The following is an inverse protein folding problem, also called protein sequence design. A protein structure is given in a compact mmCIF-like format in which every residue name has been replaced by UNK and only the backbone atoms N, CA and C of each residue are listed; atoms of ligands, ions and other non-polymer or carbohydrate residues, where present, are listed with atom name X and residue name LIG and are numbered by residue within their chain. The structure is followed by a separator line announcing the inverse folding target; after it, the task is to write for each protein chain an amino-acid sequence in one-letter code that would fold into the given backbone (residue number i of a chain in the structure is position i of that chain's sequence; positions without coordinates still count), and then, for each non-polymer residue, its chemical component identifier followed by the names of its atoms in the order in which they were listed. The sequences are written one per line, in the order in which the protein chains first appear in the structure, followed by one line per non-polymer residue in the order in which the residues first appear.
data_IF_844178164163
#
_entry.id   IF_844178164163
#
_cell.length_a   1.000
_cell.length_b   1.000
_cell.length_c   1.000
_cell.angle_alpha   90.00
_cell.angle_beta   90.00
_cell.angle_gamma   90.00
#
_symmetry.space_group_name_H-M   'P 1'
#
loop_
_entity.id
_entity.type
_entity.pdbx_description
1 polymer ?
#
# COMPACT_ATOMS: atom_id res chain seq x y z
N UNK A 1 21.74 63.32 -41.08
CA UNK A 1 23.30 63.77 -39.86
C UNK A 1 22.95 63.60 -38.12
N UNK A 2 22.87 62.26 -37.92
CA UNK A 2 23.76 61.78 -36.31
C UNK A 2 23.68 60.36 -36.12
N UNK A 3 24.90 59.71 -35.94
CA UNK A 3 24.79 58.69 -36.01
C UNK A 3 24.42 57.30 -35.19
N UNK A 4 24.37 56.45 -35.28
CA UNK A 4 24.95 54.88 -34.32
C UNK A 4 25.28 55.14 -33.35
N UNK A 5 24.70 54.27 -32.04
CA UNK A 5 24.70 53.59 -31.84
C UNK A 5 24.40 53.03 -30.07
N UNK A 6 24.60 52.04 -29.76
CA UNK A 6 24.31 51.28 -27.99
C UNK A 6 22.90 51.18 -27.93
N UNK A 7 22.40 49.92 -27.53
CA UNK A 7 23.26 48.95 -26.67
C UNK A 7 21.76 47.67 -26.65
N UNK A 8 22.46 46.24 -27.45
CA UNK A 8 22.43 45.14 -26.87
C UNK A 8 22.00 45.01 -25.20
N UNK A 9 21.10 44.21 -24.55
CA UNK A 9 20.74 43.55 -23.57
C UNK A 9 19.99 44.10 -22.47
N UNK A 10 18.95 42.81 -22.49
CA UNK A 10 18.22 42.22 -20.99
C UNK A 10 17.40 40.57 -21.56
N UNK A 11 18.08 39.94 -22.25
CA UNK A 11 17.67 38.50 -21.86
C UNK A 11 18.55 38.07 -21.15
N UNK A 12 18.46 38.23 -19.68
CA UNK A 12 19.26 37.11 -18.58
C UNK A 12 18.01 37.73 -16.95
N UNK A 13 17.26 36.25 -16.82
CA UNK A 13 16.86 36.15 -15.50
C UNK A 13 15.67 35.62 -15.22
N UNK A 14 15.23 34.37 -15.94
CA UNK A 14 14.52 33.15 -15.52
C UNK A 14 15.00 32.00 -15.44
N UNK A 15 16.10 31.94 -14.73
CA UNK A 15 16.52 31.23 -13.28
C UNK A 15 16.26 31.59 -12.22
N UNK A 16 14.96 31.44 -11.80
CA UNK A 16 14.15 31.46 -10.46
C UNK A 16 14.60 30.01 -9.91
N UNK A 17 15.85 29.88 -9.46
CA UNK A 17 16.27 28.43 -8.65
C UNK A 17 15.21 27.21 -8.39
N UNK A 18 15.00 26.15 -8.92
CA UNK A 18 14.64 25.36 -8.74
C UNK A 18 15.83 24.89 -7.94
N UNK A 19 15.82 24.89 -6.54
CA UNK A 19 16.64 24.71 -5.69
C UNK A 19 16.55 23.09 -5.74
N UNK A 20 18.16 22.33 -6.18
CA UNK A 20 17.57 21.11 -6.60
C UNK A 20 18.50 20.53 -5.52
N UNK A 21 17.46 19.72 -4.83
CA UNK A 21 17.72 19.42 -3.40
C UNK A 21 19.30 18.24 -3.71
N UNK A 22 20.16 18.75 -3.21
CA UNK A 22 21.44 17.83 -3.51
C UNK A 22 21.78 16.21 -3.33
N UNK A 23 22.28 15.07 -4.12
CA UNK A 23 23.10 14.04 -2.72
C UNK A 23 23.85 14.21 -1.64
N UNK A 24 23.61 14.03 -0.53
CA UNK A 24 24.89 14.46 0.43
C UNK A 24 24.81 13.40 1.15
N UNK A 25 26.75 13.20 1.72
CA UNK A 25 26.28 11.75 2.50
C UNK A 25 27.66 11.25 2.53
N UNK A 26 28.16 10.49 3.53
CA UNK A 26 29.09 9.43 2.91
C UNK A 26 28.86 8.62 2.08
N UNK A 27 29.69 7.88 1.05
CA UNK A 27 29.56 6.72 0.19
C UNK A 27 28.63 5.86 0.50
N UNK A 28 29.03 5.11 1.71
CA UNK A 28 28.89 4.26 2.49
C UNK A 28 27.07 4.10 3.21
N UNK A 29 26.91 5.17 3.69
CA UNK A 29 25.39 6.17 3.70
C UNK A 29 24.33 6.07 2.88
N UNK A 30 25.02 6.48 1.63
CA UNK A 30 24.36 6.84 0.02
C UNK A 30 24.09 5.50 -0.49
N UNK A 31 24.60 4.56 -0.23
CA UNK A 31 24.54 3.00 -0.56
C UNK A 31 23.56 2.56 -0.02
N UNK A 32 23.96 2.61 1.27
CA UNK A 32 22.66 2.30 2.25
C UNK A 32 20.93 2.58 2.02
N UNK A 33 20.64 4.00 1.54
CA UNK A 33 19.51 4.15 1.26
C UNK A 33 19.37 3.69 0.11
N UNK A 34 20.18 3.61 -1.02
CA UNK A 34 19.81 3.58 -2.54
C UNK A 34 19.59 1.46 -2.74
N UNK A 35 20.41 0.98 -1.21
CA UNK A 35 20.16 -0.37 -1.37
C UNK A 35 18.54 -0.54 -0.36
N UNK A 36 18.32 0.11 0.11
CA UNK A 36 16.91 0.29 0.93
C UNK A 36 16.15 0.59 -0.15
N UNK A 37 15.92 1.59 -0.85
CA UNK A 37 14.87 1.86 -2.14
C UNK A 37 14.70 0.83 -2.82
N UNK A 38 15.75 0.05 -3.26
CA UNK A 38 15.92 -0.90 -4.34
C UNK A 38 15.48 -2.24 -3.85
N UNK A 39 15.18 -2.65 -2.95
CA UNK A 39 14.90 -3.59 -1.95
C UNK A 39 13.14 -3.07 -1.64
N UNK A 40 12.80 -2.27 -1.26
CA UNK A 40 11.50 -1.20 -1.47
C UNK A 40 10.73 -1.71 -2.93
N UNK A 41 11.25 -1.20 -3.88
CA UNK A 41 10.98 -1.17 -5.02
C UNK A 41 10.56 -2.77 -5.18
N UNK A 42 11.68 -4.05 -5.27
CA UNK A 42 10.96 -5.22 -5.18
C UNK A 42 10.16 -5.60 -4.29
N UNK A 43 10.07 -5.51 -3.19
CA UNK A 43 9.57 -6.09 -2.20
C UNK A 43 7.74 -5.60 -2.90
N UNK A 44 7.50 -4.43 -3.44
CA UNK A 44 6.36 -3.42 -4.09
C UNK A 44 5.34 -4.44 -5.26
N UNK A 45 6.82 -5.44 -5.95
CA UNK A 45 7.03 -6.18 -7.14
C UNK A 45 5.92 -7.70 -6.69
N UNK A 46 6.38 -8.44 -5.47
CA UNK A 46 6.13 -9.33 -4.78
C UNK A 46 4.78 -9.49 -4.80
N UNK A 47 4.89 -10.82 -5.04
CA UNK A 47 2.93 -11.62 -4.55
C UNK A 47 2.31 -10.94 -3.66
N UNK A 48 2.88 -10.88 -2.40
CA UNK A 48 2.13 -9.91 -1.28
C UNK A 48 2.44 -8.60 -1.19
N UNK A 49 3.25 -7.78 -2.60
CA UNK A 49 3.56 -6.44 -2.26
C UNK A 49 2.07 -5.55 -3.05
N UNK A 50 1.93 -4.25 -2.83
CA UNK A 50 0.80 -3.49 -2.85
C UNK A 50 0.47 -3.20 -4.45
N UNK A 51 1.42 -3.18 -5.51
CA UNK A 51 0.83 -2.86 -6.92
C UNK A 51 -0.04 -3.86 -7.47
N UNK A 52 -0.18 -5.47 -7.08
CA UNK A 52 -1.26 -6.10 -7.33
C UNK A 52 -2.70 -6.74 -6.69
N UNK A 53 -2.80 -5.55 -5.69
CA UNK A 53 -4.45 -5.33 -5.19
C UNK A 53 -5.33 -4.56 -6.32
N UNK A 54 -6.53 -5.40 -6.73
CA UNK A 54 -7.21 -4.95 -7.67
C UNK A 54 -8.62 -5.11 -6.86
N UNK A 55 -8.91 -5.02 -5.50
CA UNK A 55 -10.29 -5.30 -4.77
C UNK A 55 -10.34 -5.04 -3.74
N UNK A 56 -10.93 -4.50 -2.80
CA UNK A 56 -11.41 -4.56 -1.88
C UNK A 56 -12.89 -4.29 -1.60
N UNK A 57 -13.69 -5.81 -1.14
CA UNK A 57 -15.33 -5.79 -1.02
C UNK A 57 -15.61 -6.05 0.84
N UNK A 58 -16.01 -5.19 1.37
CA UNK A 58 -16.61 -5.73 2.71
C UNK A 58 -18.01 -6.71 2.81
N UNK A 59 -17.71 -7.68 3.53
CA UNK A 59 -18.75 -9.01 3.44
C UNK A 59 -20.03 -8.11 4.24
N UNK A 60 -21.14 -8.46 3.95
CA UNK A 60 -22.68 -8.42 4.81
C UNK A 60 -22.46 -10.02 5.16
N UNK A 61 -23.38 -9.80 6.28
CA UNK A 61 -24.06 -10.84 6.76
C UNK A 61 -24.85 -11.96 6.02
N UNK A 62 -24.27 -13.12 5.95
CA UNK A 62 -24.94 -14.47 5.18
C UNK A 62 -23.94 -14.18 3.56
N UNK A 63 -24.79 -14.67 2.50
CA UNK A 63 -23.88 -14.78 0.98
C UNK A 63 -23.68 -13.63 0.44
N UNK A 64 -22.53 -13.91 -0.21
CA UNK A 64 -21.71 -12.77 -0.75
C UNK A 64 -21.13 -13.22 -2.15
N UNK A 65 -21.66 -12.83 -3.40
CA UNK A 65 -21.23 -13.56 -4.43
C UNK A 65 -20.00 -12.99 -4.87
N UNK A 66 -18.88 -13.57 -5.56
CA UNK A 66 -18.07 -13.02 -6.22
C UNK A 66 -17.62 -13.45 -7.70
N UNK A 67 -17.30 -13.02 -8.63
CA UNK A 67 -16.84 -13.06 -10.28
C UNK A 67 -16.75 -11.44 -11.00
N UNK A 68 -16.83 -11.50 -12.29
CA UNK A 68 -16.76 -10.87 -13.40
C UNK A 68 -18.13 -10.48 -14.05
N UNK A 69 -19.09 -11.36 -13.67
CA UNK A 69 -20.93 -11.26 -13.68
C UNK A 69 -21.12 -9.57 -13.17
N UNK A 70 -21.86 -9.07 -13.59
CA UNK A 70 -22.31 -7.75 -12.90
C UNK A 70 -23.67 -8.15 -12.10
N UNK A 71 -24.41 -9.17 -11.57
CA UNK A 71 -25.30 -9.71 -10.94
C UNK A 71 -24.36 -10.03 -9.31
N UNK A 72 -23.27 -10.24 -9.43
CA UNK A 72 -22.21 -10.99 -8.07
C UNK A 72 -22.36 -9.27 -7.09
N UNK A 73 -22.07 -9.41 -5.80
CA UNK A 73 -22.05 -8.80 -4.82
C UNK A 73 -20.47 -8.01 -4.99
N UNK A 74 -19.75 -8.89 -5.65
CA UNK A 74 -18.33 -8.65 -5.36
C UNK A 74 -17.95 -8.77 -7.29
N UNK A 75 -17.34 -7.47 -7.45
CA UNK A 75 -17.51 -7.54 -9.34
C UNK A 75 -15.65 -7.17 -9.62
N UNK A 76 -14.86 -7.99 -10.35
CA UNK A 76 -13.73 -7.41 -11.07
C UNK A 76 -14.10 -7.55 -12.49
N UNK A 77 -14.35 -6.65 -13.43
CA UNK A 77 -14.50 -6.49 -14.51
C UNK A 77 -12.96 -6.60 -14.90
N UNK A 78 -12.66 -7.87 -15.15
CA UNK A 78 -11.63 -8.74 -16.64
C UNK A 78 -12.36 -10.13 -16.98
N UNK A 79 -12.61 -10.38 -18.56
CA UNK A 79 -12.42 -11.48 -18.93
C UNK A 79 -11.92 -12.38 -18.68
N UNK A 80 -10.55 -12.83 -17.63
CA UNK A 80 -10.51 -13.82 -17.95
C UNK A 80 -10.96 -14.97 -16.46
N UNK A 81 -11.66 -13.69 -15.99
CA UNK A 81 -12.37 -14.72 -14.65
C UNK A 81 -13.36 -15.10 -15.26
N UNK A 82 -14.29 -16.15 -14.64
CA UNK A 82 -15.67 -16.70 -14.75
C UNK A 82 -16.90 -15.76 -14.31
N UNK A 83 -17.66 -15.89 -14.66
CA UNK A 83 -18.59 -14.97 -14.35
C UNK A 83 -19.31 -14.85 -12.85
N UNK A 84 -19.15 -16.22 -12.55
CA UNK A 84 -19.47 -16.77 -11.16
C UNK A 84 -18.13 -17.50 -10.58
N UNK A 85 -17.65 -16.88 -10.07
CA UNK A 85 -16.14 -17.71 -9.00
C UNK A 85 -17.21 -18.28 -7.61
N UNK A 86 -17.05 -18.23 -6.70
CA UNK A 86 -17.69 -18.63 -5.66
C UNK A 86 -18.50 -17.63 -4.87
N UNK A 87 -18.96 -18.11 -3.69
CA UNK A 87 -19.55 -17.39 -2.81
C UNK A 87 -19.33 -17.51 -1.37
N UNK A 88 -19.04 -16.60 -1.15
CA UNK A 88 -18.72 -16.31 0.69
C UNK A 88 -19.82 -16.15 1.48
N UNK A 89 -20.17 -16.90 2.97
CA UNK A 89 -20.87 -16.86 3.56
C UNK A 89 -20.31 -16.74 5.12
N UNK A 90 -20.51 -15.32 5.15
CA UNK A 90 -20.06 -15.36 6.55
C UNK A 90 -21.59 -15.09 7.64
N UNK A 91 -21.18 -15.94 8.46
CA UNK A 91 -22.03 -16.21 9.77
C UNK A 91 -21.33 -15.82 10.89
N UNK A 92 -21.71 -14.53 12.16
CA UNK A 92 -20.71 -14.28 12.88
C UNK A 92 -19.08 -13.68 12.75
N UNK A 93 -18.76 -14.43 13.27
CA UNK A 93 -17.27 -14.11 12.58
C UNK A 93 -16.38 -15.32 11.70
N UNK A 94 -17.70 -15.99 11.06
CA UNK A 94 -16.77 -17.17 10.23
C UNK A 94 -17.10 -17.51 8.86
N UNK A 95 -15.86 -17.38 8.16
CA UNK A 95 -16.53 -16.74 6.35
C UNK A 95 -16.01 -18.04 6.11
N UNK A 96 -17.18 -18.89 5.32
CA UNK A 96 -17.27 -20.14 4.64
C UNK A 96 -16.94 -19.47 2.95
N UNK A 97 -15.75 -20.26 2.12
CA UNK A 97 -16.30 -20.10 0.58
C UNK A 97 -17.01 -21.59 0.18
N UNK A 98 -17.64 -21.16 -1.11
CA UNK A 98 -18.15 -22.30 -1.96
C UNK A 98 -17.92 -22.16 -3.20
N UNK A 99 -16.77 -23.12 -4.10
CA UNK A 99 -16.58 -22.63 -5.07
C UNK A 99 -17.68 -22.90 -6.08
N UNK A 100 -18.00 -22.48 -7.51
CA UNK A 100 -18.81 -22.81 -8.33
C UNK A 100 -18.46 -23.97 -8.75
N UNK A 101 -18.85 -24.77 -9.67
CA UNK A 101 -19.13 -25.98 -9.85
C UNK A 101 -17.59 -26.40 -10.79
N UNK A 102 -18.01 -25.39 -12.04
CA UNK A 102 -16.96 -25.28 -12.59
C UNK A 102 -15.81 -24.81 -13.27
N UNK A 103 -15.54 -24.23 -11.30
CA UNK A 103 -13.96 -23.73 -11.18
C UNK A 103 -13.23 -24.57 -10.30
N UNK A 104 -12.44 -24.21 -10.56
CA UNK A 104 -11.19 -25.08 -10.12
C UNK A 104 -10.43 -23.97 -8.86
N UNK A 105 -10.77 -23.84 -7.62
CA UNK A 105 -9.81 -23.09 -6.69
C UNK A 105 -9.05 -23.51 -6.22
N UNK A 106 -7.57 -22.79 -6.08
CA UNK A 106 -6.38 -23.74 -4.60
C UNK A 106 -6.16 -23.10 -3.84
N UNK A 107 -5.87 -24.18 -2.37
CA UNK A 107 -5.42 -23.73 -1.74
C UNK A 107 -4.35 -24.56 -1.13
N UNK A 108 -3.28 -23.81 -1.05
CA UNK A 108 -1.83 -24.53 -0.70
C UNK A 108 -1.72 -25.93 -1.92
N UNK A 109 -1.88 -24.94 -3.34
CA UNK A 109 -1.92 -25.89 -4.45
C UNK A 109 -2.49 -26.98 -4.26
N UNK A 110 -3.54 -27.14 -3.58
CA UNK A 110 -4.67 -27.90 -3.53
C UNK A 110 -6.30 -27.97 -4.22
N UNK A 111 -7.03 -28.90 -4.80
CA UNK A 111 -8.05 -28.20 -5.04
C UNK A 111 -9.14 -27.75 -3.97
N UNK A 112 -9.92 -27.26 -4.05
CA UNK A 112 -10.94 -27.06 -2.58
C UNK A 112 -12.52 -26.19 -3.40
N UNK A 113 -13.31 -27.31 -2.86
CA UNK A 113 -14.93 -27.05 -3.02
C UNK A 113 -15.47 -25.99 -2.29
N UNK A 114 -14.92 -26.54 -1.09
CA UNK A 114 -15.40 -25.91 0.19
C UNK A 114 -14.44 -25.32 1.34
N UNK A 115 -14.20 -24.12 1.74
CA UNK A 115 -13.12 -24.40 3.32
C UNK A 115 -13.68 -22.76 3.90
N UNK A 116 -13.45 -22.75 5.31
CA UNK A 116 -13.75 -22.02 6.13
C UNK A 116 -11.97 -20.91 5.74
N UNK A 117 -12.35 -19.80 6.02
CA UNK A 117 -11.11 -18.91 5.74
C UNK A 117 -10.59 -18.18 6.98
N UNK A 118 -9.33 -18.33 7.42
CA UNK A 118 -8.87 -17.70 7.92
C UNK A 118 -8.77 -16.18 7.74
N UNK A 119 -8.60 -15.22 8.63
CA UNK A 119 -8.91 -13.30 8.54
C UNK A 119 -7.07 -13.46 8.78
N UNK A 120 -6.33 -12.19 8.24
CA UNK A 120 -5.57 -11.78 7.80
C UNK A 120 -4.88 -11.29 10.07
N UNK A 121 -5.70 -11.32 10.78
CA UNK A 121 -5.28 -10.88 11.95
C UNK A 121 -5.02 -12.22 12.88
N UNK A 122 -5.12 -13.44 12.02
CA UNK A 122 -4.55 -14.87 12.79
C UNK A 122 -3.46 -15.06 12.70
N UNK A 123 -2.79 -14.02 11.54
CA UNK A 123 -1.04 -14.84 11.38
C UNK A 123 -1.11 -15.45 10.17
N UNK A 124 -2.01 -16.39 10.19
CA UNK A 124 -2.06 -17.32 9.15
C UNK A 124 -3.23 -16.74 8.06
N UNK A 125 -3.53 -15.89 7.44
CA UNK A 125 -4.80 -16.09 6.49
C UNK A 125 -4.78 -17.28 5.31
N UNK A 126 -5.90 -17.57 4.95
CA UNK A 126 -6.13 -18.57 4.08
C UNK A 126 -5.90 -18.32 2.95
N UNK A 127 -5.14 -17.85 1.61
CA UNK A 127 -5.25 -17.56 0.81
C UNK A 127 -5.61 -18.92 -0.34
N UNK A 128 -6.90 -18.09 -0.96
CA UNK A 128 -7.31 -18.56 -2.41
C UNK A 128 -6.39 -18.09 -3.34
N UNK A 129 -6.20 -19.42 -4.49
CA UNK A 129 -5.63 -18.95 -6.01
C UNK A 129 -6.92 -19.13 -6.87
N UNK A 130 -7.08 -18.71 -7.62
CA UNK A 130 -7.19 -18.84 -8.87
C UNK A 130 -6.26 -18.41 -10.48
N UNK A 131 -5.91 -18.98 -11.52
CA UNK A 131 -4.53 -18.37 -12.19
C UNK A 131 -3.71 -17.26 -11.51
N UNK A 132 -3.64 -16.03 -12.35
CA UNK A 132 -3.02 -14.72 -11.16
C UNK A 132 -3.69 -14.49 -10.21
N UNK A 133 -5.05 -14.59 -10.12
CA UNK A 133 -5.63 -13.93 -8.70
C UNK A 133 -5.79 -14.67 -7.36
N UNK A 134 -5.03 -13.74 -6.54
CA UNK A 134 -5.63 -14.41 -4.97
C UNK A 134 -6.59 -13.70 -4.24
N UNK A 135 -6.99 -14.33 -3.53
CA UNK A 135 -7.71 -13.63 -2.19
C UNK A 135 -7.75 -14.03 -0.83
N UNK A 136 -8.00 -13.08 -0.01
CA UNK A 136 -7.95 -13.40 1.90
C UNK A 136 -9.11 -12.60 2.34
N UNK A 137 -9.68 -12.93 3.48
CA UNK A 137 -10.30 -12.05 4.22
C UNK A 137 -9.47 -11.27 5.06
N UNK A 138 -9.74 -10.34 5.14
CA UNK A 138 -9.19 -9.10 6.32
C UNK A 138 -10.02 -8.77 7.37
N UNK A 139 -9.77 -8.60 8.09
CA UNK A 139 -10.34 -7.78 9.41
C UNK A 139 -10.38 -6.17 9.53
N UNK A 140 -10.96 -5.54 9.63
CA UNK A 140 -10.89 -4.31 10.30
C UNK A 140 -11.83 -3.72 11.12
N UNK A 141 -11.34 -3.68 12.54
CA UNK A 141 -12.53 -4.03 13.48
C UNK A 141 -13.40 -4.79 13.63
N UNK A 142 -14.73 -4.72 13.59
CA UNK A 142 -15.81 -5.90 13.33
C UNK A 142 -16.09 -6.29 12.37
N UNK A 143 -15.92 -5.38 11.22
CA UNK A 143 -16.09 -6.01 10.01
C UNK A 143 -15.14 -7.10 9.16
N UNK A 144 -15.75 -7.78 7.98
CA UNK A 144 -15.15 -8.66 7.34
C UNK A 144 -15.08 -8.12 6.14
N UNK A 145 -13.54 -8.60 5.59
CA UNK A 145 -13.57 -8.25 3.46
C UNK A 145 -12.68 -8.69 2.75
N UNK A 146 -12.78 -9.11 1.61
CA UNK A 146 -12.21 -9.95 1.26
C UNK A 146 -11.44 -8.72 0.09
N UNK A 147 -10.12 -9.31 0.17
CA UNK A 147 -8.73 -8.50 -0.20
C UNK A 147 -8.32 -9.29 -1.60
N UNK A 148 -8.77 -8.94 -2.94
CA UNK A 148 -8.07 -9.21 -4.15
C UNK A 148 -6.89 -8.41 -4.80
N UNK A 149 -6.24 -9.75 -5.30
CA UNK A 149 -5.04 -9.73 -5.87
C UNK A 149 -5.05 -10.24 -6.79
N UNK A 150 -4.51 -9.10 -8.36
CA UNK A 150 -4.56 -10.08 -9.64
C UNK A 150 -2.58 -9.83 -9.97
N UNK A 151 -1.73 -11.06 -9.95
CA UNK A 151 -0.41 -10.74 -9.93
C UNK A 151 0.03 -10.43 -11.15
N UNK A 152 -0.77 -10.63 -12.06
CA UNK A 152 -0.57 -9.54 -13.27
C UNK A 152 -1.01 -8.65 -13.73
N UNK A 153 -1.58 -7.90 -13.03
CA UNK A 153 -2.34 -6.27 -13.02
C UNK A 153 -1.19 -5.71 -13.35
N UNK A 154 -1.57 -4.28 -14.25
CA UNK A 154 -1.01 -3.92 -15.47
C UNK A 154 -0.07 -2.83 -14.53
N UNK A 155 -0.58 -2.35 -13.58
CA UNK A 155 0.63 -1.58 -12.71
C UNK A 155 1.35 -2.18 -11.94
N UNK A 156 1.55 -3.82 -11.98
CA UNK A 156 2.86 -4.74 -11.85
C UNK A 156 3.38 -4.30 -12.87
N UNK A 157 3.37 -4.77 -14.26
CA UNK A 157 3.95 -4.69 -15.51
C UNK A 157 4.57 -3.31 -15.48
N UNK A 158 3.73 -2.35 -15.22
CA UNK A 158 3.98 -0.55 -15.67
C UNK A 158 4.80 -0.37 -14.95
N UNK A 159 4.87 -0.53 -13.44
CA UNK A 159 5.75 -0.03 -12.23
C UNK A 159 6.87 0.69 -12.72
N UNK A 160 7.34 2.03 -12.79
CA UNK A 160 8.29 2.85 -13.07
C UNK A 160 9.28 3.02 -12.22
N UNK A 161 8.50 2.78 -10.84
CA UNK A 161 9.24 3.51 -9.77
C UNK A 161 8.64 4.13 -8.32
N UNK A 162 8.98 4.80 -7.32
CA UNK A 162 8.54 5.76 -6.52
C UNK A 162 9.44 7.01 -6.93
N UNK A 163 8.87 7.90 -7.04
CA UNK A 163 9.28 9.45 -7.34
C UNK A 163 10.24 9.74 -5.32
N UNK A 164 11.35 10.07 -5.22
CA UNK A 164 12.10 10.14 -3.89
C UNK A 164 12.83 11.29 -4.48
N UNK A 165 13.28 12.26 -2.97
CA UNK A 165 14.55 12.94 -3.01
C UNK A 165 15.89 12.86 -2.68
N UNK A 166 16.69 12.97 -3.11
CA UNK A 166 18.25 12.54 -3.23
C UNK A 166 18.63 12.03 -1.62
N UNK A 167 19.71 11.25 -1.71
CA UNK A 167 19.86 10.94 -0.14
C UNK A 167 20.79 12.17 -0.01
N UNK A 168 20.23 12.51 1.24
CA UNK A 168 20.84 13.77 2.17
C UNK A 168 21.25 13.37 3.93
N UNK A 169 22.02 12.88 3.63
CA UNK A 169 22.76 12.79 5.40
C UNK A 169 22.54 13.98 6.44
N UNK A 170 22.02 15.26 5.41
CA UNK A 170 21.68 16.04 6.92
C UNK A 170 20.29 15.88 7.27
N UNK A 171 19.59 15.32 6.42
CA UNK A 171 18.38 14.64 6.73
C UNK A 171 18.08 13.28 7.70
N UNK A 172 19.62 12.75 8.29
CA UNK A 172 19.54 11.44 9.23
C UNK A 172 19.96 12.33 10.49
N UNK A 173 18.50 12.71 11.23
CA UNK A 173 18.30 13.15 12.36
C UNK A 173 18.29 12.60 13.71
N UNK A 174 19.42 12.43 14.14
CA UNK A 174 18.96 12.18 15.90
C UNK A 174 17.91 12.61 16.50
N UNK A 175 16.81 12.14 16.88
CA UNK A 175 15.97 12.83 17.82
C UNK A 175 16.04 11.78 19.69
N UNK A 176 15.24 12.70 20.28
CA UNK A 176 15.19 12.59 21.76
C UNK A 176 13.55 11.45 21.51
N UNK A 177 14.32 9.94 22.04
CA UNK A 177 12.55 9.47 22.45
C UNK A 177 12.17 9.68 24.08
N UNK A 178 10.57 10.31 24.24
CA UNK A 178 9.95 10.62 25.07
C UNK A 178 8.51 9.47 25.24
N UNK A 179 8.95 8.52 25.91
CA UNK A 179 8.06 7.96 26.35
C UNK A 179 6.36 8.53 27.13
N UNK A 180 5.59 8.25 26.87
CA UNK A 180 4.22 7.99 27.55
C UNK A 180 4.10 7.00 28.04
N UNK A 181 3.83 6.71 29.64
CA UNK A 181 3.44 5.92 30.48
C UNK A 181 2.15 6.55 31.61
N UNK A 182 1.17 6.08 31.35
CA UNK A 182 1.09 4.58 30.39
C UNK A 182 1.19 4.81 28.97
N UNK A 183 1.24 4.35 27.81
CA UNK A 183 1.03 4.28 26.51
C UNK A 183 -0.06 5.13 25.96
N UNK A 184 -0.29 6.08 25.15
CA UNK A 184 -1.23 7.42 24.65
C UNK A 184 -2.12 6.29 23.43
N UNK A 185 -3.93 6.37 23.44
CA UNK A 185 -4.26 5.80 22.25
C UNK A 185 -4.51 7.27 21.19
N UNK A 186 -3.82 7.07 20.33
CA UNK A 186 -4.24 7.71 18.82
C UNK A 186 -5.25 7.47 17.81
N UNK A 187 -5.91 8.47 16.79
CA UNK A 187 -6.15 8.08 16.11
C UNK A 187 -6.21 8.72 14.98
N UNK A 188 -5.45 7.21 13.72
CA UNK A 188 -5.36 7.60 12.05
C UNK A 188 -6.06 7.28 11.33
N UNK A 189 -6.63 8.13 10.81
CA UNK A 189 -7.18 8.50 9.96
C UNK A 189 -6.87 7.57 8.75
N UNK A 190 -7.96 6.73 8.01
CA UNK A 190 -7.85 5.92 7.45
C UNK A 190 -8.52 6.37 6.10
N UNK A 191 -8.19 6.07 5.18
CA UNK A 191 -8.74 6.31 3.61
C UNK A 191 -10.27 5.63 3.02
N UNK A 192 -10.37 4.51 3.95
CA UNK A 192 -11.75 4.02 4.26
C UNK A 192 -12.58 4.52 5.22
N UNK A 193 -12.43 5.82 5.65
CA UNK A 193 -13.27 6.76 6.79
C UNK A 193 -13.47 5.74 7.54
N UNK A 194 -12.83 5.00 8.13
CA UNK A 194 -13.14 4.56 9.38
C UNK A 194 -11.51 4.70 10.50
N UNK A 195 -11.66 5.47 11.15
CA UNK A 195 -10.21 5.86 11.90
C UNK A 195 -9.81 4.82 12.99
N UNK A 196 -8.47 4.20 12.69
CA UNK A 196 -7.89 3.39 13.36
C UNK A 196 -7.11 3.88 14.58
N UNK A 197 -7.10 2.98 15.57
CA UNK A 197 -6.73 3.52 16.80
C UNK A 197 -5.74 2.42 16.99
N UNK A 198 -4.45 3.63 16.80
CA UNK A 198 -3.29 2.66 17.81
C UNK A 198 -2.76 3.54 18.78
N UNK A 199 -2.11 2.37 18.95
CA UNK A 199 -1.32 2.78 21.01
C UNK A 199 0.23 3.26 20.54
N UNK A 200 0.36 4.02 20.69
CA UNK A 200 1.53 5.04 20.47
C UNK A 200 2.61 5.35 22.04
N UNK A 201 3.68 4.53 21.76
CA UNK A 201 4.37 3.87 23.12
C UNK A 201 5.57 5.70 23.50
N UNK A 202 5.42 6.45 23.12
CA UNK A 202 6.00 7.96 23.06
C UNK A 202 5.83 8.99 21.35
N UNK A 203 6.61 10.06 22.08
CA UNK A 203 6.94 11.12 20.87
C UNK A 203 8.90 11.27 20.65
N UNK A 204 9.19 11.53 19.64
CA UNK A 204 10.41 11.68 19.19
C UNK A 204 10.83 13.41 19.16
N UNK A 205 11.22 13.89 19.60
CA UNK A 205 11.51 15.24 19.49
C UNK A 205 13.15 15.45 19.16
N UNK A 206 13.49 16.51 17.99
CA UNK A 206 14.19 16.44 17.18
C UNK A 206 14.61 18.18 16.50
N UNK A 207 15.50 18.31 16.13
CA UNK A 207 15.54 20.04 15.34
C UNK A 207 15.94 20.41 14.30
N UNK A 208 15.34 20.82 13.60
CA UNK A 208 16.01 21.16 11.98
C UNK A 208 16.21 22.37 11.47
N UNK A 209 17.28 22.80 11.46
CA UNK A 209 17.90 24.16 11.99
C UNK A 209 17.41 24.84 13.52
N UNK A 210 17.10 25.92 13.54
CA UNK A 210 16.98 26.52 15.22
C UNK A 210 15.78 26.32 15.33
N UNK A 211 14.91 25.40 14.71
CA UNK A 211 13.19 25.08 15.42
C UNK A 211 13.11 23.78 15.34
N UNK A 212 12.68 23.32 16.88
CA UNK A 212 12.07 21.94 17.56
C UNK A 212 10.71 21.54 17.02
N UNK A 213 10.87 20.07 16.28
CA UNK A 213 9.78 19.59 16.11
C UNK A 213 9.18 18.27 16.44
N UNK A 214 8.48 17.98 17.13
CA UNK A 214 7.91 16.63 17.68
C UNK A 214 6.85 15.80 16.79
N UNK A 215 6.90 14.39 16.68
CA UNK A 215 6.04 13.59 15.80
C UNK A 215 5.68 12.14 17.27
N UNK A 216 4.39 12.03 16.27
CA UNK A 216 4.35 10.61 17.24
C UNK A 216 4.97 9.47 17.07
N UNK A 217 5.16 8.56 17.98
CA UNK A 217 5.63 7.48 17.47
C UNK A 217 4.43 6.15 17.58
N UNK A 218 4.32 5.18 16.29
CA UNK A 218 3.08 4.53 16.26
C UNK A 218 4.06 3.48 16.13
#
# INVERSE_FOLDING_TARGET
MKKNFLTIILVISFLIGCEQYKEKGSPEYIKEINDWHKKRIENLKKENGWLNLVGLFFLKEGENTFGSGNQNDFVINDPQLPEKICTFILKDTLVEMIANDNVELLVDSLPVKRIFLNHDLTGKPTIVGFKSYRWFIIKRGDKFALRVRNLEAPLVKEFKGIDRFPVNEDWKIVADFIPYNPPKEVLIPSIIGIPEKEISPGKVKFKVGDKTFELQAL
#
